data_IF_710221409245
#
_entry.id   IF_710221409245
#
_cell.length_a   1.000
_cell.length_b   1.000
_cell.length_c   1.000
_cell.angle_alpha   90.00
_cell.angle_beta   90.00
_cell.angle_gamma   90.00
#
_symmetry.space_group_name_H-M   'P 1'
#
loop_
_entity.id
_entity.type
_entity.pdbx_description
1 polymer ?
#
# COMPACT_ATOMS: atom_id res chain seq x y z
N UNK A 1 -3.80 -11.90 -12.98
CA UNK A 1 -3.50 -10.62 -11.65
C UNK A 1 -2.96 -11.71 -10.74
N UNK A 2 -2.11 -11.10 -10.75
CA UNK A 2 -1.09 -12.00 -9.35
C UNK A 2 -1.38 -11.38 -8.81
N UNK A 3 -1.82 -11.75 -7.01
CA UNK A 3 -2.10 -11.09 -6.03
C UNK A 3 -1.13 -11.08 -5.58
N UNK A 4 -1.00 -9.84 -4.66
CA UNK A 4 0.40 -9.31 -3.89
C UNK A 4 -0.25 -9.85 -1.96
N UNK A 5 0.38 -10.91 -1.92
CA UNK A 5 0.17 -10.67 -0.44
C UNK A 5 1.41 -10.66 0.55
N UNK A 6 0.57 -9.97 1.76
CA UNK A 6 1.57 -9.04 2.24
C UNK A 6 1.51 -9.53 4.04
N UNK A 7 2.07 -10.42 4.77
CA UNK A 7 1.94 -11.18 6.03
C UNK A 7 2.62 -9.55 6.87
N UNK A 8 1.92 -8.93 8.10
CA UNK A 8 2.27 -7.86 8.73
C UNK A 8 1.81 -7.78 9.96
N UNK A 9 2.66 -7.63 10.96
CA UNK A 9 2.40 -8.02 12.50
C UNK A 9 1.92 -6.08 11.75
N UNK A 10 0.45 -5.58 12.70
CA UNK A 10 0.22 -4.26 13.04
C UNK A 10 -0.15 -3.71 14.52
N UNK A 11 -0.12 -3.01 14.79
CA UNK A 11 -0.81 -2.41 16.26
C UNK A 11 -1.75 -1.87 16.16
N UNK A 12 -2.82 -2.75 17.03
CA UNK A 12 -4.04 -1.94 16.86
C UNK A 12 -3.98 -0.77 18.46
N UNK A 13 -4.76 0.01 17.39
CA UNK A 13 -5.13 1.18 18.16
C UNK A 13 -6.59 1.94 16.99
N UNK A 14 -7.64 2.61 18.40
CA UNK A 14 -8.43 3.64 17.59
C UNK A 14 -8.29 4.41 16.46
N UNK A 15 -8.27 3.81 15.82
CA UNK A 15 -8.09 4.91 14.38
C UNK A 15 -9.59 5.64 14.06
N UNK A 16 -9.79 6.49 14.05
CA UNK A 16 -10.86 7.94 14.03
C UNK A 16 -11.09 7.98 12.26
N UNK A 17 -12.04 7.21 11.59
CA UNK A 17 -12.22 7.77 10.18
C UNK A 17 -11.51 6.78 9.11
N UNK A 18 -10.31 6.27 9.57
CA UNK A 18 -9.64 5.12 8.77
C UNK A 18 -9.28 3.68 9.39
N UNK A 19 -9.15 2.65 8.34
CA UNK A 19 -9.42 1.39 8.91
C UNK A 19 -7.83 0.96 8.97
N UNK A 20 -7.03 1.70 8.43
CA UNK A 20 -5.42 1.06 8.72
C UNK A 20 -4.46 2.89 8.34
N UNK A 21 -3.38 2.64 9.29
CA UNK A 21 -2.08 3.40 8.59
C UNK A 21 -1.00 2.88 8.14
N UNK A 22 -0.51 3.12 7.30
CA UNK A 22 0.32 2.16 6.33
C UNK A 22 1.27 3.09 6.56
N UNK A 23 2.58 2.80 7.01
CA UNK A 23 3.86 3.53 7.33
C UNK A 23 4.51 4.01 6.29
N UNK A 24 5.53 4.83 5.95
CA UNK A 24 6.59 4.64 5.00
C UNK A 24 7.65 4.21 5.20
N UNK A 25 7.89 3.60 5.83
CA UNK A 25 8.88 2.60 6.18
C UNK A 25 8.73 1.05 5.51
N UNK A 26 7.33 0.94 5.92
CA UNK A 26 6.35 -0.77 5.27
C UNK A 26 6.80 -0.55 4.13
N UNK A 27 5.43 0.70 3.73
CA UNK A 27 5.34 0.89 1.99
C UNK A 27 6.90 0.68 1.25
N UNK A 28 8.30 1.44 1.65
CA UNK A 28 9.48 1.45 1.11
C UNK A 28 9.58 -0.03 1.19
N UNK A 29 9.34 -1.34 2.00
CA UNK A 29 9.94 -2.78 2.46
C UNK A 29 9.16 -3.55 1.13
N UNK A 30 7.93 -2.78 0.86
CA UNK A 30 7.37 -3.77 -0.64
C UNK A 30 8.62 -3.22 -1.88
N UNK A 31 9.62 -2.90 -2.23
CA UNK A 31 10.06 -2.15 -3.20
C UNK A 31 9.64 -1.00 -3.89
N UNK A 32 9.68 -0.49 -5.54
CA UNK A 32 9.52 0.27 -6.08
C UNK A 32 8.51 0.93 -5.44
N UNK A 33 8.00 1.35 -4.41
CA UNK A 33 6.09 2.10 -4.52
C UNK A 33 5.92 3.67 -5.67
N UNK A 34 4.78 3.54 -6.48
CA UNK A 34 4.25 4.76 -6.74
C UNK A 34 2.96 4.94 -6.62
N UNK A 35 3.15 6.31 -5.99
CA UNK A 35 1.53 6.74 -5.62
C UNK A 35 1.32 8.13 -7.01
N UNK A 36 0.23 7.60 -7.19
CA UNK A 36 -0.60 8.46 -8.26
C UNK A 36 -1.75 9.24 -7.59
N UNK A 37 -1.68 10.43 -6.90
CA UNK A 37 -2.91 10.78 -6.02
C UNK A 37 -4.16 11.42 -6.82
N UNK A 38 -3.38 11.87 -7.93
CA UNK A 38 -4.57 12.54 -8.72
C UNK A 38 -5.54 11.43 -9.25
N UNK A 39 -5.11 10.35 -9.34
CA UNK A 39 -5.45 8.44 -9.69
C UNK A 39 -6.41 7.97 -8.25
N UNK A 40 -6.14 8.39 -7.25
CA UNK A 40 -5.77 7.25 -5.96
C UNK A 40 -5.17 6.31 -6.41
N UNK A 41 -4.21 6.09 -6.78
CA UNK A 41 -3.89 4.62 -6.91
C UNK A 41 -2.42 4.54 -6.45
N UNK A 42 -2.17 3.33 -6.07
CA UNK A 42 -0.71 2.64 -5.42
C UNK A 42 -0.58 2.04 -6.46
N UNK A 43 0.88 1.56 -6.95
CA UNK A 43 1.38 0.69 -7.34
C UNK A 43 2.79 0.25 -7.37
N UNK A 44 3.38 -1.05 -7.01
CA UNK A 44 4.25 -1.92 -6.92
C UNK A 44 5.01 -2.17 -7.78
N UNK A 45 6.29 -2.40 -7.89
CA UNK A 45 7.22 -2.80 -9.00
C UNK A 45 8.20 -3.54 -8.06
N UNK A 46 8.01 -4.81 -8.48
CA UNK A 46 8.80 -6.04 -8.06
C UNK A 46 9.48 -6.67 -9.00
N UNK A 47 10.67 -6.48 -9.34
CA UNK A 47 11.45 -6.94 -10.50
C UNK A 47 10.66 -5.69 -11.45
N UNK A 48 10.80 -7.22 -12.66
CA UNK A 48 9.86 -6.33 -14.44
C UNK A 48 8.16 -6.22 -14.43
N UNK A 49 7.79 -6.71 -13.14
CA UNK A 49 6.36 -6.85 -12.78
C UNK A 49 6.12 -5.63 -12.02
N UNK A 50 4.78 -5.10 -12.71
CA UNK A 50 3.92 -3.84 -11.83
C UNK A 50 2.69 -4.24 -11.43
N UNK A 51 2.34 -4.52 -10.36
CA UNK A 51 1.22 -4.23 -9.40
C UNK A 51 0.37 -2.93 -9.34
N UNK A 52 -0.77 -3.43 -9.43
CA UNK A 52 -2.07 -2.17 -9.11
C UNK A 52 -2.69 -2.42 -8.20
N UNK A 53 -2.51 -1.37 -6.57
CA UNK A 53 -3.30 -1.38 -5.88
C UNK A 53 -4.22 0.23 -5.75
N UNK A 54 -5.22 -0.07 -5.42
CA UNK A 54 -6.69 0.84 -5.38
C UNK A 54 -7.00 0.77 -4.03
N UNK A 55 -6.86 2.13 -3.60
CA UNK A 55 -7.88 2.60 -2.06
C UNK A 55 -6.80 3.30 -1.55
N UNK A 56 -6.15 4.63 -1.74
CA UNK A 56 -6.21 5.87 -0.77
C UNK A 56 -7.89 6.38 -0.30
N UNK A 57 -7.74 5.88 0.49
CA UNK A 57 -9.62 6.52 0.52
C UNK A 57 -9.88 8.30 0.72
N UNK A 58 -10.21 8.98 0.59
CA UNK A 58 -10.22 10.53 1.04
C UNK A 58 -10.66 10.63 2.31
#
# INVERSE_FOLDING_TARGET
MQKLEVIQDFYLFELRGVDMVLGLEWLASLGKVRADFGRMKLSIKKGEQTSLYLGILP
#
